data_IF_649146428861
#
_entry.id   IF_649146428861
#
_cell.length_a   1.000
_cell.length_b   1.000
_cell.length_c   1.000
_cell.angle_alpha   90.00
_cell.angle_beta   90.00
_cell.angle_gamma   90.00
#
_symmetry.space_group_name_H-M   'P 1'
#
loop_
_entity.id
_entity.type
_entity.pdbx_description
1 polymer ?
#
# COMPACT_ATOMS: atom_id res chain seq x y z
N UNK A 1 61.61 -2.28 -8.14
CA UNK A 1 60.27 -2.54 -8.72
C UNK A 1 59.51 -4.03 -8.78
N UNK A 2 59.96 -4.94 -8.66
CA UNK A 2 59.58 -6.29 -7.76
C UNK A 2 58.84 -5.97 -7.10
N UNK A 3 59.12 -5.69 -5.49
CA UNK A 3 58.54 -5.11 -4.63
C UNK A 3 57.47 -4.24 -4.14
N UNK A 4 57.41 -3.41 -5.35
CA UNK A 4 56.31 -2.60 -5.26
C UNK A 4 55.27 -2.97 -5.96
N UNK A 5 55.45 -3.65 -7.42
CA UNK A 5 54.50 -4.76 -8.11
C UNK A 5 53.85 -5.30 -7.39
N UNK A 6 54.37 -6.56 -6.52
CA UNK A 6 54.35 -7.10 -5.03
C UNK A 6 53.19 -6.54 -4.15
N UNK A 7 53.64 -5.23 -3.55
CA UNK A 7 52.49 -4.70 -3.00
C UNK A 7 51.26 -4.15 -3.38
N UNK A 8 51.62 -3.50 -4.83
CA UNK A 8 50.11 -3.51 -5.65
C UNK A 8 49.41 -4.82 -5.82
N UNK A 9 50.05 -6.03 -6.22
CA UNK A 9 48.96 -7.50 -6.16
C UNK A 9 48.23 -7.22 -4.90
N UNK A 10 48.84 -7.43 -3.48
CA UNK A 10 48.28 -7.70 -2.60
C UNK A 10 47.04 -6.64 -2.10
N UNK A 11 47.74 -5.43 -2.37
CA UNK A 11 46.70 -4.48 -1.96
C UNK A 11 45.33 -4.60 -3.50
N UNK A 12 45.68 -4.93 -4.19
CA UNK A 12 44.21 -5.20 -5.26
C UNK A 12 43.74 -7.09 -4.23
N UNK A 13 44.48 -7.37 -3.50
CA UNK A 13 43.74 -8.82 -3.31
C UNK A 13 43.10 -8.25 -1.82
N UNK A 14 43.41 -7.22 -1.53
CA UNK A 14 42.35 -6.73 -0.21
C UNK A 14 41.37 -5.71 -0.72
N UNK A 15 40.60 -5.40 -1.56
CA UNK A 15 39.87 -5.14 -1.94
C UNK A 15 38.77 -5.91 -1.37
N UNK A 16 37.87 -5.73 -0.75
CA UNK A 16 36.41 -6.53 -0.52
C UNK A 16 35.67 -6.92 -1.47
N UNK A 17 35.66 -7.90 -1.84
CA UNK A 17 34.56 -8.65 -2.74
C UNK A 17 33.30 -7.72 -2.13
N UNK A 18 32.95 -6.77 -2.59
CA UNK A 18 31.95 -6.38 -1.95
C UNK A 18 30.25 -7.42 -2.56
N UNK A 19 30.44 -8.36 -1.57
CA UNK A 19 29.01 -9.40 -1.69
C UNK A 19 27.76 -8.33 -2.38
N UNK A 20 27.57 -8.26 -3.67
CA UNK A 20 26.40 -8.12 -4.07
C UNK A 20 25.05 -8.39 -2.74
N UNK A 21 24.34 -7.41 -2.83
CA UNK A 21 23.18 -7.49 -1.48
C UNK A 21 22.13 -8.08 -3.42
N UNK A 22 21.42 -9.53 -2.79
CA UNK A 22 20.51 -9.82 -3.80
C UNK A 22 19.58 -9.19 -4.36
N UNK A 23 19.40 -7.40 -3.49
CA UNK A 23 18.26 -6.82 -4.16
C UNK A 23 19.31 -6.12 -4.98
N UNK A 24 20.40 -5.57 -4.81
CA UNK A 24 21.42 -5.14 -5.84
C UNK A 24 21.56 -6.29 -7.16
N UNK A 25 21.82 -7.11 -7.21
CA UNK A 25 21.66 -7.84 -8.39
C UNK A 25 20.56 -8.36 -9.13
N UNK A 26 19.76 -8.21 -8.44
CA UNK A 26 17.73 -8.17 -9.40
C UNK A 26 18.02 -6.36 -10.14
N UNK A 27 18.48 -5.62 -9.41
CA UNK A 27 18.62 -3.95 -10.14
C UNK A 27 19.83 -4.17 -10.57
N UNK A 28 20.83 -5.09 -11.29
CA UNK A 28 21.50 -5.09 -12.27
C UNK A 28 20.66 -5.84 -13.36
N UNK A 29 20.14 -7.60 -12.87
CA UNK A 29 19.33 -8.07 -13.86
C UNK A 29 18.39 -6.95 -14.60
N UNK A 30 17.77 -6.38 -14.03
CA UNK A 30 16.59 -5.03 -14.83
C UNK A 30 17.63 -4.24 -15.39
N UNK A 31 18.72 -3.69 -14.89
CA UNK A 31 19.35 -2.43 -15.66
C UNK A 31 20.11 -3.26 -17.19
N UNK A 32 20.51 -4.77 -17.08
CA UNK A 32 20.76 -5.04 -18.43
C UNK A 32 19.79 -5.48 -19.27
N UNK A 33 18.31 -5.80 -18.76
CA UNK A 33 17.39 -6.00 -19.89
C UNK A 33 16.42 -7.64 -19.41
N UNK A 34 16.94 -8.08 -18.49
CA UNK A 34 16.76 -9.65 -17.76
C UNK A 34 15.75 -9.27 -17.19
N UNK A 35 14.71 -8.79 -17.42
CA UNK A 35 13.73 -8.79 -16.62
C UNK A 35 12.99 -9.91 -16.16
N UNK A 36 13.19 -10.91 -16.47
CA UNK A 36 12.66 -12.26 -15.84
C UNK A 36 13.51 -12.48 -14.93
N UNK A 37 14.84 -12.68 -15.21
CA UNK A 37 15.84 -12.71 -13.68
C UNK A 37 15.61 -11.73 -12.37
N UNK A 38 15.19 -10.59 -13.23
CA UNK A 38 14.67 -9.48 -12.21
C UNK A 38 13.88 -9.99 -11.22
N UNK A 39 12.54 -10.24 -11.82
CA UNK A 39 11.34 -10.49 -11.41
C UNK A 39 11.43 -11.85 -10.58
N UNK A 40 12.20 -12.83 -10.78
CA UNK A 40 12.79 -14.07 -9.74
C UNK A 40 13.71 -13.19 -8.77
N UNK A 41 14.56 -12.25 -8.81
CA UNK A 41 15.26 -11.94 -7.79
C UNK A 41 14.45 -10.87 -6.43
N UNK A 42 13.27 -10.40 -7.09
CA UNK A 42 12.51 -9.77 -6.46
C UNK A 42 11.81 -10.39 -5.81
N UNK A 43 11.07 -11.10 -6.19
CA UNK A 43 10.44 -12.76 -5.39
C UNK A 43 10.96 -13.12 -4.53
N UNK A 44 12.21 -13.46 -4.73
CA UNK A 44 12.35 -13.93 -3.61
C UNK A 44 12.96 -13.20 -2.52
N UNK A 45 13.24 -12.24 -2.71
CA UNK A 45 13.67 -11.77 -1.34
C UNK A 45 12.10 -11.11 -0.69
N UNK A 46 11.11 -10.94 -1.38
CA UNK A 46 9.91 -11.13 -0.80
C UNK A 46 9.33 -11.89 -0.42
N UNK A 47 9.18 -13.00 -0.74
CA UNK A 47 9.41 -14.30 -0.21
C UNK A 47 9.69 -14.78 1.74
N UNK A 48 11.48 -14.83 0.87
CA UNK A 48 12.29 -14.37 2.45
C UNK A 48 12.15 -13.41 3.49
N UNK A 49 11.65 -12.51 3.12
CA UNK A 49 10.97 -11.03 4.35
C UNK A 49 9.87 -11.75 5.23
N UNK A 50 9.21 -12.26 3.73
CA UNK A 50 7.21 -12.85 4.38
C UNK A 50 7.61 -14.34 5.42
N UNK A 51 8.55 -14.71 4.93
CA UNK A 51 8.92 -16.39 5.43
C UNK A 51 8.84 -15.69 7.24
N UNK A 52 10.19 -14.57 7.06
CA UNK A 52 10.50 -14.12 8.56
C UNK A 52 9.85 -13.35 9.30
N UNK A 53 8.84 -12.95 8.88
CA UNK A 53 7.85 -11.95 9.30
C UNK A 53 8.38 -10.57 9.01
N UNK A 54 9.43 -10.27 8.36
CA UNK A 54 10.29 -9.10 8.27
C UNK A 54 10.01 -8.02 7.24
N UNK A 55 8.65 -8.48 6.54
CA UNK A 55 8.35 -7.31 5.50
C UNK A 55 8.20 -6.07 6.14
N UNK A 56 8.47 -4.82 5.92
CA UNK A 56 8.57 -3.61 6.69
C UNK A 56 8.23 -2.53 5.27
N UNK A 57 8.45 -1.11 5.47
CA UNK A 57 8.10 -0.26 4.58
C UNK A 57 9.24 -0.37 3.63
N UNK A 58 10.39 -0.84 4.05
CA UNK A 58 11.71 -0.68 3.32
C UNK A 58 11.38 -1.57 1.78
N UNK A 59 10.41 -2.60 1.76
CA UNK A 59 10.38 -3.54 0.39
C UNK A 59 9.42 -2.58 -0.18
N UNK A 60 8.83 -1.51 0.42
CA UNK A 60 7.85 -0.95 -0.90
C UNK A 60 8.97 -0.72 -2.01
N UNK A 61 10.25 -0.57 -2.15
CA UNK A 61 11.24 -0.26 -2.85
C UNK A 61 11.91 -1.82 -3.83
N UNK A 62 11.27 -2.60 -3.32
CA UNK A 62 11.89 -4.08 -4.38
C UNK A 62 10.04 -3.93 -4.74
N UNK A 63 8.65 -3.65 -4.39
CA UNK A 63 7.75 -4.07 -4.74
C UNK A 63 7.97 -2.83 -6.23
N UNK A 64 8.02 -1.87 -6.23
CA UNK A 64 7.94 -1.27 -7.22
C UNK A 64 8.89 -1.26 -7.92
N UNK A 65 10.16 -1.62 -7.61
CA UNK A 65 10.81 -2.30 -9.26
C UNK A 65 10.19 -4.05 -9.18
N UNK A 66 10.04 -4.73 -8.63
CA UNK A 66 8.95 -5.85 -9.46
C UNK A 66 7.98 -5.29 -10.86
N UNK A 67 6.81 -4.44 -9.70
CA UNK A 67 6.25 -3.18 -10.46
C UNK A 67 6.84 -3.15 -12.03
N UNK A 68 8.29 -2.62 -12.17
CA UNK A 68 8.47 -1.89 -13.27
C UNK A 68 9.24 -3.00 -14.20
N UNK A 69 9.43 -4.25 -13.10
CA UNK A 69 10.27 -5.86 -14.29
C UNK A 69 8.41 -5.95 -14.61
N UNK A 70 7.75 -6.50 -14.04
CA UNK A 70 6.77 -7.12 -14.61
C UNK A 70 6.17 -6.06 -15.89
N UNK A 71 6.04 -4.50 -15.87
CA UNK A 71 5.58 -4.02 -16.92
C UNK A 71 5.98 -4.36 -18.15
N UNK A 72 7.78 -4.26 -18.07
CA UNK A 72 9.18 -5.04 -19.00
C UNK A 72 8.19 -5.95 -19.57
N UNK A 73 8.19 -6.74 -19.09
CA UNK A 73 7.37 -8.19 -19.59
C UNK A 73 6.04 -8.22 -20.45
N UNK A 74 5.43 -6.79 -20.10
CA UNK A 74 4.05 -6.93 -20.34
C UNK A 74 2.71 -7.51 -19.51
N UNK A 75 3.49 -7.69 -18.53
CA UNK A 75 2.35 -8.76 -17.44
C UNK A 75 1.35 -7.66 -16.42
N UNK A 76 0.46 -7.14 -17.41
CA UNK A 76 0.10 -5.66 -16.58
C UNK A 76 -0.38 -5.84 -15.13
N UNK A 77 -1.26 -6.89 -14.70
CA UNK A 77 -1.93 -7.35 -13.62
C UNK A 77 -0.55 -7.64 -12.49
N UNK A 78 0.07 -8.01 -13.22
CA UNK A 78 1.30 -8.04 -11.65
C UNK A 78 2.07 -6.90 -11.32
N UNK A 79 2.27 -6.05 -12.24
CA UNK A 79 2.70 -4.71 -12.39
C UNK A 79 1.62 -3.91 -11.65
N UNK A 80 0.73 -3.78 -12.16
CA UNK A 80 -0.56 -3.37 -10.87
C UNK A 80 -0.54 -3.52 -9.50
N UNK A 81 -0.07 -5.09 -9.36
CA UNK A 81 -0.55 -5.46 -7.61
C UNK A 81 0.93 -5.23 -7.29
N UNK A 82 2.07 -5.24 -7.71
CA UNK A 82 2.96 -4.67 -7.38
C UNK A 82 2.99 -3.27 -6.72
N UNK A 83 2.90 -2.62 -7.91
CA UNK A 83 2.39 -1.32 -7.28
C UNK A 83 1.41 -0.86 -6.22
N UNK A 84 0.35 -1.47 -6.29
CA UNK A 84 -0.25 -1.16 -5.13
C UNK A 84 0.14 -1.71 -3.38
N UNK A 85 1.02 -3.05 -3.97
CA UNK A 85 1.30 -3.36 -2.55
C UNK A 85 2.49 -2.53 -2.28
N UNK A 86 3.55 -1.52 -3.36
CA UNK A 86 4.54 -0.66 -3.07
C UNK A 86 4.16 0.42 -2.26
N UNK A 87 2.90 0.90 -2.64
CA UNK A 87 1.58 1.85 -2.30
C UNK A 87 1.21 1.53 -0.56
N UNK A 88 0.96 0.18 -0.50
CA UNK A 88 0.37 0.03 0.92
C UNK A 88 1.63 0.27 1.77
N UNK A 89 2.98 -0.07 1.91
CA UNK A 89 4.03 -0.33 2.46
C UNK A 89 4.33 1.22 2.49
N UNK A 90 4.53 2.04 1.36
CA UNK A 90 4.83 3.73 1.42
C UNK A 90 3.51 4.37 0.56
N UNK A 91 2.60 5.04 1.13
CA UNK A 91 1.21 5.71 0.61
C UNK A 91 1.65 7.25 -0.34
N UNK A 92 3.67 7.24 -0.06
CA UNK A 92 3.84 8.37 -0.38
C UNK A 92 4.59 8.61 -1.97
N UNK A 93 4.65 6.99 -1.94
CA UNK A 93 5.87 6.52 -3.17
C UNK A 93 5.12 7.32 -4.49
N UNK A 94 5.79 8.84 -4.99
CA UNK A 94 5.23 9.43 -6.14
C UNK A 94 5.42 8.57 -7.41
N UNK A 95 6.73 7.71 -7.22
CA UNK A 95 7.13 6.85 -8.74
C UNK A 95 6.15 5.88 -8.96
N UNK A 96 5.74 5.30 -7.95
CA UNK A 96 4.78 3.85 -7.69
C UNK A 96 3.23 4.32 -7.71
N UNK A 97 3.06 5.74 -7.18
CA UNK A 97 1.65 5.87 -8.09
C UNK A 97 1.55 6.50 -9.47
N UNK A 98 2.57 7.08 -9.91
CA UNK A 98 2.56 7.69 -11.47
C UNK A 98 2.46 6.33 -11.99
N UNK A 99 3.82 5.56 -11.71
CA UNK A 99 3.82 4.10 -12.90
C UNK A 99 2.50 3.17 -12.54
N UNK A 100 1.78 3.10 -11.53
CA UNK A 100 0.22 2.62 -11.52
C UNK A 100 -0.55 3.23 -12.23
N UNK A 101 -0.62 4.65 -12.18
CA UNK A 101 -1.69 5.51 -12.68
C UNK A 101 -1.35 5.38 -14.65
N UNK A 102 0.19 5.08 -14.60
CA UNK A 102 0.46 4.69 -16.45
C UNK A 102 0.10 3.41 -17.00
N UNK A 103 -0.15 2.48 -15.50
CA UNK A 103 -0.27 0.70 -16.39
C UNK A 103 -1.63 0.79 -16.16
N UNK A 104 -2.59 1.67 -14.91
CA UNK A 104 -4.23 1.13 -15.49
C UNK A 104 -4.69 2.24 -16.89
N UNK A 105 -4.02 3.03 -17.05
CA UNK A 105 -4.51 3.66 -18.31
C UNK A 105 -5.02 2.62 -19.69
N UNK A 106 -3.69 1.33 -19.53
CA UNK A 106 -3.57 0.25 -20.49
C UNK A 106 -4.83 -1.05 -20.32
N UNK A 107 -5.18 -1.54 -19.24
CA UNK A 107 -5.85 -2.10 -18.46
C UNK A 107 -7.22 -1.94 -19.40
N UNK A 108 -8.54 -2.97 -19.52
CA UNK A 108 -9.57 -2.96 -20.46
C UNK A 108 -10.31 -2.06 -19.47
N UNK A 109 -10.73 -2.57 -18.43
CA UNK A 109 -11.71 -1.90 -17.70
C UNK A 109 -11.03 -0.49 -16.77
N UNK A 110 -11.38 0.53 -17.41
CA UNK A 110 -10.92 1.51 -17.08
C UNK A 110 -12.56 2.25 -15.37
N UNK A 111 -11.88 1.66 -14.42
CA UNK A 111 -12.93 2.34 -13.76
C UNK A 111 -12.41 3.99 -13.24
N UNK A 112 -13.63 4.32 -14.10
CA UNK A 112 -13.20 6.11 -13.45
C UNK A 112 -13.57 6.38 -12.52
N UNK A 113 -12.95 6.80 -11.58
CA UNK A 113 -13.28 7.11 -10.15
C UNK A 113 -14.15 8.62 -10.56
N UNK A 114 -15.19 7.72 -9.58
CA UNK A 114 -16.19 9.35 -9.52
C UNK A 114 -15.86 10.30 -9.10
N UNK A 115 -15.78 11.07 -9.82
CA UNK A 115 -14.62 12.66 -9.48
C UNK A 115 -15.61 12.88 -7.90
N UNK A 116 -14.37 12.76 -6.98
CA UNK A 116 -14.31 12.92 -5.29
C UNK A 116 -14.37 14.64 -5.61
N UNK A 117 -15.24 15.03 -4.55
CA UNK A 117 -15.25 16.50 -4.08
C UNK A 117 -13.86 17.17 -3.90
N UNK A 118 -13.11 17.94 -4.49
CA UNK A 118 -11.75 18.61 -4.04
C UNK A 118 -11.35 18.56 -2.77
N UNK A 119 -12.36 19.23 -1.81
CA UNK A 119 -11.71 18.99 -0.44
C UNK A 119 -11.99 17.54 -0.20
N UNK A 120 -13.03 16.48 -0.51
CA UNK A 120 -12.56 15.18 -0.02
C UNK A 120 -11.19 14.29 -0.35
N UNK A 121 -10.97 14.84 -1.72
CA UNK A 121 -9.26 14.56 -2.41
C UNK A 121 -8.51 15.23 -0.93
N UNK A 122 -8.58 16.17 -0.77
CA UNK A 122 -7.41 17.28 -0.04
C UNK A 122 -7.02 16.18 1.54
N UNK A 123 -8.61 16.08 1.66
CA UNK A 123 -9.09 15.12 3.48
C UNK A 123 -8.13 14.21 3.09
N UNK A 124 -8.19 13.16 2.53
CA UNK A 124 -7.96 12.08 1.37
C UNK A 124 -6.27 11.88 1.80
N UNK A 125 -5.51 13.02 1.22
CA UNK A 125 -4.08 13.57 0.83
C UNK A 125 -3.64 13.74 2.55
N UNK A 126 -4.49 14.47 2.88
CA UNK A 126 -3.86 14.95 4.80
C UNK A 126 -3.72 13.37 5.48
N UNK A 127 -4.82 12.96 5.08
CA UNK A 127 -4.81 11.15 6.06
C UNK A 127 -3.51 10.14 5.44
N UNK A 128 -3.60 10.45 4.27
CA UNK A 128 -2.50 9.35 3.85
C UNK A 128 -1.01 9.53 3.74
N UNK A 129 -0.83 11.42 4.20
CA UNK A 129 0.23 12.05 4.54
C UNK A 129 0.92 11.78 6.03
N UNK A 130 0.65 10.67 7.16
CA UNK A 130 0.81 10.80 7.75
C UNK A 130 0.32 9.11 8.49
N UNK A 131 1.88 8.89 9.11
CA UNK A 131 1.27 7.04 9.38
C UNK A 131 0.66 6.80 10.01
N UNK A 132 -0.39 5.95 10.69
CA UNK A 132 -1.35 5.19 11.38
C UNK A 132 -0.85 5.49 13.15
N UNK A 133 0.45 5.30 13.42
CA UNK A 133 1.18 5.73 14.54
C UNK A 133 1.01 7.49 15.29
N UNK A 134 0.95 7.97 14.10
CA UNK A 134 1.71 9.19 14.35
C UNK A 134 -0.37 9.68 14.44
N UNK A 135 -1.13 9.94 13.97
CA UNK A 135 -2.47 9.93 13.67
C UNK A 135 -3.05 9.10 15.30
N UNK A 136 -2.67 8.13 15.63
CA UNK A 136 -2.67 7.88 17.11
C UNK A 136 -2.41 8.31 18.55
N UNK A 137 -1.05 8.97 18.27
CA UNK A 137 -0.32 9.50 19.39
C UNK A 137 -0.93 10.85 19.33
N UNK A 138 -1.00 12.18 18.27
CA UNK A 138 -2.17 13.07 18.06
C UNK A 138 -3.26 12.73 18.77
N UNK A 139 -4.04 12.33 18.31
CA UNK A 139 -5.22 11.30 19.14
C UNK A 139 -5.49 11.59 20.35
N UNK A 140 -4.40 10.71 21.32
CA UNK A 140 -3.79 10.90 22.79
C UNK A 140 -3.77 12.41 23.03
N UNK A 141 -3.06 12.73 22.55
CA UNK A 141 -2.10 14.00 22.99
C UNK A 141 -3.37 15.05 23.01
N UNK A 142 -4.40 15.01 22.19
CA UNK A 142 -5.34 16.35 21.74
C UNK A 142 -6.94 15.36 22.72
N UNK A 143 -7.05 14.25 23.19
CA UNK A 143 -7.62 14.01 24.59
C UNK A 143 -7.12 14.52 25.87
N UNK A 144 -5.96 14.10 25.90
CA UNK A 144 -5.24 14.43 27.35
C UNK A 144 -5.32 15.76 27.17
N UNK A 145 -4.93 16.82 26.48
CA UNK A 145 -5.64 17.99 26.27
C UNK A 145 -6.82 18.33 26.92
N UNK A 146 -7.66 17.88 26.52
CA UNK A 146 -9.32 17.99 26.31
C UNK A 146 -9.39 17.89 27.89
N UNK A 147 -8.91 16.67 28.77
CA UNK A 147 -8.88 16.23 30.22
C UNK A 147 -8.42 17.60 30.84
N UNK A 148 -7.54 17.74 30.32
CA UNK A 148 -6.40 19.16 31.27
C UNK A 148 -7.68 20.55 31.24
N UNK A 149 -8.00 20.79 29.88
CA UNK A 149 -8.80 21.54 29.90
C UNK A 149 -10.18 21.71 30.77
N UNK A 150 -10.78 20.61 30.92
CA UNK A 150 -11.91 19.78 31.57
C UNK A 150 -11.70 20.36 33.11
N UNK A 151 -10.65 19.83 33.72
CA UNK A 151 -10.00 20.32 34.82
C UNK A 151 -10.01 21.43 35.14
N UNK A 152 -9.13 22.58 34.26
CA UNK A 152 -9.11 23.65 34.65
C UNK A 152 -10.44 24.28 34.41
N UNK A 153 -11.38 23.76 33.71
CA UNK A 153 -12.88 24.33 33.52
C UNK A 153 -13.45 24.33 34.91
N UNK A 154 -13.65 23.42 35.50
CA UNK A 154 -14.29 22.71 36.74
C UNK A 154 -13.14 23.38 38.08
N UNK A 155 -12.14 23.24 38.22
CA UNK A 155 -11.30 23.72 39.20
C UNK A 155 -10.84 25.30 39.07
N UNK A 156 -10.85 25.74 38.23
CA UNK A 156 -10.61 27.10 37.92
C UNK A 156 -11.12 28.08 38.98
N UNK A 157 -10.41 29.13 39.07
CA UNK A 157 -11.60 30.25 40.22
C UNK A 157 -12.06 31.45 39.68
N UNK A 158 -10.68 31.60 38.29
CA UNK A 158 -10.99 33.19 37.59
C UNK A 158 -11.98 32.63 36.45
N UNK A 159 -13.00 33.50 35.82
CA UNK A 159 -13.92 33.40 34.81
C UNK A 159 -13.43 33.50 33.25
N UNK A 160 -12.46 34.02 33.33
CA UNK A 160 -11.84 34.18 32.24
C UNK A 160 -10.63 32.68 31.90
N UNK A 161 -10.04 32.06 32.68
CA UNK A 161 -9.83 30.49 32.19
C UNK A 161 -10.41 29.75 32.48
N UNK A 162 -11.86 29.79 33.23
CA UNK A 162 -12.78 29.19 32.90
C UNK A 162 -12.95 28.97 31.26
N UNK A 163 -13.23 30.15 30.98
CA UNK A 163 -14.01 30.14 29.43
C UNK A 163 -13.13 30.10 28.85
N UNK A 164 -11.40 30.11 28.98
CA UNK A 164 -10.76 29.43 27.78
C UNK A 164 -10.41 28.36 28.48
N UNK A 165 -10.54 27.43 29.21
CA UNK A 165 -10.43 26.20 29.53
C UNK A 165 -11.61 25.53 28.54
N UNK A 166 -12.89 25.79 28.55
CA UNK A 166 -13.53 25.07 28.07
C UNK A 166 -13.78 25.42 26.41
N UNK A 167 -13.17 26.28 26.09
CA UNK A 167 -12.86 26.31 24.32
C UNK A 167 -12.22 25.24 23.87
N UNK A 168 -10.93 25.61 24.88
CA UNK A 168 -9.43 24.44 24.72
C UNK A 168 -10.22 23.07 24.50
N UNK A 169 -11.11 22.63 25.69
CA UNK A 169 -11.51 21.49 25.52
C UNK A 169 -11.97 20.90 24.57
N UNK A 170 -13.29 22.06 24.30
CA UNK A 170 -14.19 21.42 22.90
C UNK A 170 -13.31 21.26 21.80
N UNK A 171 -12.30 22.40 21.60
CA UNK A 171 -11.23 22.08 20.45
C UNK A 171 -10.82 21.01 20.20
N UNK A 172 -10.07 20.75 21.38
CA UNK A 172 -9.45 19.22 21.26
C UNK A 172 -9.97 18.23 21.63
N UNK A 173 -10.83 18.45 21.64
CA UNK A 173 -11.73 16.78 21.30
C UNK A 173 -12.47 16.76 20.54
N UNK A 174 -13.07 17.73 19.50
CA UNK A 174 -13.34 17.85 17.85
C UNK A 174 -12.06 16.98 16.98
N UNK A 175 -10.89 17.44 17.32
CA UNK A 175 -9.58 17.62 16.75
C UNK A 175 -9.77 15.67 17.16
N UNK A 176 -9.45 15.47 18.45
CA UNK A 176 -8.95 14.19 19.07
C UNK A 176 -9.80 13.02 18.35
N UNK A 177 -11.27 13.64 18.27
CA UNK A 177 -12.55 12.88 17.56
C UNK A 177 -11.72 12.48 15.97
N UNK A 178 -11.26 13.95 15.39
CA UNK A 178 -10.73 13.66 13.66
C UNK A 178 -9.62 12.44 13.50
N UNK A 179 -9.03 12.87 14.44
CA UNK A 179 -7.53 12.23 14.53
C UNK A 179 -7.54 10.79 15.01
N UNK A 180 -8.60 10.68 15.63
CA UNK A 180 -8.97 9.18 15.85
C UNK A 180 -9.79 8.21 15.17
N UNK A 181 -10.59 8.75 14.24
CA UNK A 181 -11.46 8.73 12.83
C UNK A 181 -10.06 7.81 12.09
N UNK A 182 -9.10 9.25 11.57
CA UNK A 182 -8.11 8.73 10.92
C UNK A 182 -7.57 7.64 10.93
N UNK A 183 -6.86 7.43 12.41
CA UNK A 183 -6.20 6.23 13.03
C UNK A 183 -6.90 5.18 12.62
N UNK A 184 -8.11 4.79 12.67
CA UNK A 184 -8.74 3.85 12.92
C UNK A 184 -8.99 3.16 11.45
N UNK A 185 -9.29 4.28 10.36
CA UNK A 185 -9.38 4.62 9.09
C UNK A 185 -8.10 3.51 8.60
N UNK A 186 -6.98 4.26 9.08
CA UNK A 186 -5.94 3.88 8.12
C UNK A 186 -5.17 2.25 9.00
N UNK A 187 -5.80 2.20 10.34
CA UNK A 187 -5.90 0.73 10.91
C UNK A 187 -6.19 -0.46 10.10
N UNK A 188 -7.80 -0.10 9.96
CA UNK A 188 -8.74 -1.02 9.35
C UNK A 188 -8.27 -1.56 7.92
N UNK A 189 -7.90 -0.13 6.82
CA UNK A 189 -7.22 -0.27 5.66
C UNK A 189 -5.85 -1.35 5.65
N UNK A 190 -4.87 -1.26 6.75
CA UNK A 190 -3.77 -2.26 6.74
C UNK A 190 -4.53 -3.61 7.33
N UNK A 191 -5.03 -3.93 8.01
CA UNK A 191 -5.46 -5.40 8.39
C UNK A 191 -6.40 -5.47 8.08
N UNK A 192 -7.56 -4.67 6.80
CA UNK A 192 -8.26 -5.43 6.23
C UNK A 192 -7.74 -5.70 4.76
N UNK A 193 -7.40 -7.50 4.56
CA UNK A 193 -7.39 -7.17 2.83
C UNK A 193 -8.32 -7.77 1.96
N UNK A 194 -8.66 -6.39 2.21
CA UNK A 194 -10.06 -6.72 1.41
C UNK A 194 -10.41 -6.15 -0.14
N UNK A 195 -8.73 -5.98 -0.43
CA UNK A 195 -8.75 -5.27 -2.13
C UNK A 195 -8.00 -6.71 -3.00
N UNK A 196 -8.40 -6.30 -3.86
CA UNK A 196 -7.61 -7.48 -4.91
C UNK A 196 -7.49 -7.07 -6.27
N UNK A 197 -6.86 -7.70 -6.85
CA UNK A 197 -6.53 -7.65 -8.48
C UNK A 197 -6.78 -8.77 -9.08
N UNK A 198 -7.82 -8.45 -10.09
CA UNK A 198 -7.65 -9.74 -11.19
C UNK A 198 -6.80 -10.28 -11.92
N UNK A 199 -6.09 -11.20 -11.80
CA UNK A 199 -4.89 -11.97 -12.39
C UNK A 199 -5.30 -12.65 -13.78
N UNK A 200 -6.62 -13.06 -14.03
CA UNK A 200 -6.83 -13.75 -15.50
C UNK A 200 -7.22 -12.64 -16.58
N UNK A 201 -7.10 -12.66 -17.79
CA UNK A 201 -7.23 -12.40 -18.89
C UNK A 201 -8.79 -11.78 -19.03
N UNK A 202 -9.57 -12.79 -18.39
CA UNK A 202 -10.96 -12.43 -18.49
C UNK A 202 -11.60 -13.12 -17.57
N UNK A 203 -12.23 -12.86 -16.48
CA UNK A 203 -12.80 -13.19 -15.30
C UNK A 203 -14.80 -13.05 -15.41
N UNK A 204 -15.29 -14.16 -15.35
CA UNK A 204 -17.09 -13.66 -15.67
C UNK A 204 -17.43 -13.71 -14.22
N UNK A 205 -17.82 -12.91 -13.62
CA UNK A 205 -18.65 -12.66 -11.99
C UNK A 205 -19.90 -13.08 -12.14
N UNK A 206 -20.42 -13.82 -11.18
CA UNK A 206 -21.72 -14.67 -11.23
C UNK A 206 -22.73 -14.02 -9.83
N UNK A 207 -23.69 -14.70 -10.61
CA UNK A 207 -24.47 -14.20 -9.57
C UNK A 207 -25.00 -14.99 -8.44
N UNK A 208 -24.37 -15.97 -8.30
CA UNK A 208 -23.77 -16.94 -7.21
C UNK A 208 -22.51 -17.86 -7.01
N UNK A 209 -22.30 -18.07 -5.66
CA UNK A 209 -21.04 -18.51 -5.78
C UNK A 209 -20.76 -20.30 -6.08
N UNK A 210 -20.87 -20.55 -7.40
CA UNK A 210 -20.95 -21.68 -7.89
C UNK A 210 -21.04 -21.65 -9.34
N UNK A 211 -20.49 -22.73 -10.25
CA UNK A 211 -20.22 -22.49 -11.67
C UNK A 211 -21.89 -22.40 -12.43
N UNK A 212 -22.98 -22.94 -11.69
CA UNK A 212 -24.33 -22.79 -12.63
C UNK A 212 -24.95 -21.34 -12.33
N UNK A 213 -24.30 -20.18 -11.24
CA UNK A 213 -24.41 -18.94 -12.03
C UNK A 213 -24.43 -18.25 -12.74
N UNK A 214 -25.28 -17.73 -13.20
CA UNK A 214 -26.11 -16.80 -13.98
C UNK A 214 -24.49 -15.74 -14.33
N UNK A 215 -23.64 -15.66 -15.57
CA UNK A 215 -22.94 -14.38 -15.79
C UNK A 215 -23.72 -12.58 -15.57
N UNK A 216 -23.31 -12.15 -15.04
CA UNK A 216 -23.64 -10.54 -14.68
C UNK A 216 -22.64 -9.83 -15.14
N UNK A 217 -21.31 -10.01 -15.07
CA UNK A 217 -20.51 -8.73 -15.93
C UNK A 217 -19.01 -9.59 -16.24
N UNK A 218 -17.99 -9.19 -17.06
CA UNK A 218 -16.76 -9.62 -17.37
C UNK A 218 -16.05 -8.26 -16.41
N UNK A 219 -14.64 -9.18 -16.28
CA UNK A 219 -13.58 -8.07 -15.36
C UNK A 219 -12.40 -8.78 -16.32
N UNK A 220 -11.78 -7.79 -16.60
CA UNK A 220 -10.76 -8.02 -17.12
C UNK A 220 -9.79 -7.99 -16.41
N UNK A 221 -8.38 -8.60 -16.59
CA UNK A 221 -6.88 -8.83 -15.68
C UNK A 221 -6.40 -7.40 -15.32
N UNK A 222 -5.75 -6.83 -14.15
CA UNK A 222 -5.38 -6.11 -13.64
C UNK A 222 -6.51 -4.38 -12.92
N UNK A 223 -7.99 -5.32 -13.46
CA UNK A 223 -8.97 -5.08 -12.58
C UNK A 223 -9.12 -4.56 -10.95
N UNK A 224 -8.92 -3.85 -10.53
CA UNK A 224 -8.99 -3.75 -8.76
C UNK A 224 -10.35 -4.04 -8.58
N UNK A 225 -10.41 -4.69 -7.22
CA UNK A 225 -12.15 -5.12 -6.82
C UNK A 225 -11.46 -5.38 -5.33
N UNK A 226 -13.02 -4.90 -4.73
CA UNK A 226 -12.94 -5.02 -3.33
C UNK A 226 -13.91 -6.61 -3.09
N UNK A 227 -12.97 -7.02 -2.41
CA UNK A 227 -14.08 -8.54 -1.69
C UNK A 227 -14.56 -8.15 -0.46
N UNK A 228 -15.96 -8.09 -0.89
CA UNK A 228 -16.60 -8.06 0.33
C UNK A 228 -17.61 -9.42 1.03
N UNK A 229 -17.33 -10.87 0.95
CA UNK A 229 -17.56 -12.06 1.40
C UNK A 229 -17.13 -12.64 0.62
N UNK A 230 -16.95 -14.04 1.46
CA UNK A 230 -16.29 -15.20 0.78
C UNK A 230 -17.05 -16.03 1.30
N UNK A 231 -16.93 -17.37 0.32
CA UNK A 231 -17.96 -18.63 0.50
C UNK A 231 -17.22 -20.06 -0.46
N UNK A 232 -16.37 -20.53 0.55
CA UNK A 232 -15.36 -21.63 0.23
C UNK A 232 -14.72 -21.18 -1.01
N UNK A 233 -14.63 -21.14 -2.22
CA UNK A 233 -13.21 -21.20 -3.04
C UNK A 233 -13.72 -19.59 -3.92
N UNK A 234 -14.84 -19.25 -3.39
CA UNK A 234 -15.39 -17.96 -4.43
C UNK A 234 -15.65 -16.58 -3.44
N UNK A 235 -15.24 -15.68 -4.44
CA UNK A 235 -15.04 -14.27 -3.42
C UNK A 235 -16.24 -13.16 -4.29
N UNK A 236 -17.02 -12.53 -3.18
CA UNK A 236 -17.92 -11.86 -3.72
C UNK A 236 -17.23 -10.61 -3.73
N UNK A 237 -16.97 -9.89 -5.11
CA UNK A 237 -16.47 -8.65 -5.79
C UNK A 237 -17.08 -7.55 -5.70
N UNK A 238 -16.89 -6.46 -5.35
CA UNK A 238 -17.53 -5.32 -5.38
C UNK A 238 -16.53 -4.22 -6.65
N UNK A 239 -17.03 -3.80 -7.60
CA UNK A 239 -16.44 -2.77 -8.22
C UNK A 239 -17.30 -2.17 -9.23
N UNK A 240 -16.81 -0.51 -8.80
CA UNK A 240 -17.85 0.41 -9.32
C UNK A 240 -19.28 -0.02 -8.34
N UNK A 241 -20.50 -0.17 -9.08
CA UNK A 241 -21.22 -0.56 -8.72
C UNK A 241 -21.91 -1.55 -9.10
N UNK A 242 -21.36 -2.41 -9.10
CA UNK A 242 -21.72 -3.71 -9.68
C UNK A 242 -20.86 -4.93 -8.79
N UNK A 243 -21.89 -5.67 -8.55
CA UNK A 243 -21.21 -6.70 -7.44
C UNK A 243 -21.67 -8.23 -8.25
N UNK A 244 -20.86 -9.17 -7.80
CA UNK A 244 -20.91 -10.66 -8.03
C UNK A 244 -20.02 -11.59 -7.79
N UNK A 245 -19.99 -12.73 -8.06
CA UNK A 245 -19.13 -13.86 -7.42
C UNK A 245 -18.07 -14.41 -8.29
N UNK A 246 -16.61 -14.09 -8.27
CA UNK A 246 -15.61 -14.76 -9.24
C UNK A 246 -14.91 -16.00 -8.28
N UNK A 247 -13.71 -16.70 -8.72
CA UNK A 247 -13.73 -17.62 -8.75
C UNK A 247 -12.03 -17.39 -7.74
N UNK A 248 -12.01 -17.33 -6.13
CA UNK A 248 -10.96 -16.90 -5.91
C UNK A 248 -9.32 -17.24 -6.31
N UNK A 249 -9.24 -18.12 -7.26
CA UNK A 249 -7.98 -18.21 -7.96
C UNK A 249 -7.81 -17.74 -8.60
N UNK A 250 -8.89 -16.69 -9.30
CA UNK A 250 -8.91 -15.63 -10.17
C UNK A 250 -8.08 -14.29 -9.95
N UNK A 251 -8.32 -13.81 -8.52
CA UNK A 251 -8.01 -12.81 -8.24
C UNK A 251 -6.68 -13.35 -7.03
N UNK A 252 -5.54 -12.03 -6.94
CA UNK A 252 -4.67 -11.97 -5.32
C UNK A 252 -5.02 -10.28 -4.79
N UNK A 253 -4.79 -11.28 -3.37
CA UNK A 253 -5.50 -10.14 -2.56
C UNK A 253 -3.60 -8.80 -2.55
N UNK A 254 -4.11 -7.95 -2.21
CA UNK A 254 -3.24 -6.80 -2.11
C UNK A 254 -2.64 -6.74 -1.10
#
# INVERSE_FOLDING_TARGET
MKRILSLIAILACLMPLRAQTPFAEANEAYAQGNYVEAVTGYEQLIADAQAREALTDDYAEVYYNLGNAYYKQGELGQAILAYERALRLQPRMRDAKQNLEFVSQRITDRIDDTRSFFLQDWLIALRNGWKESTWTWLSILLFSLMLAGLLLFLLGKEAAVRKAAFHVAWISLLLSVYTGINAGTLHSRDTNREEAIIMQGVVSAKSSPDQSGTELFLLHEGTKVRITDQLGDWYQVHVAQYEGWVEARTVERI
#
